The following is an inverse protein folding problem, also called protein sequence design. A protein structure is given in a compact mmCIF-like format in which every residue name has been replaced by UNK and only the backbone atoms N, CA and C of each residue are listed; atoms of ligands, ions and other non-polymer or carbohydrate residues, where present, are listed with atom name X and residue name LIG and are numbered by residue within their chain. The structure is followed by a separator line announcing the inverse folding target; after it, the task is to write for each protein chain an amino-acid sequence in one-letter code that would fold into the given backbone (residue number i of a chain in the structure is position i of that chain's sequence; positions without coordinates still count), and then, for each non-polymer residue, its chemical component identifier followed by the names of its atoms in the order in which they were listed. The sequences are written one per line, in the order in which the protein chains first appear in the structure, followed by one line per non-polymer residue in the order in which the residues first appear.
data_IF_974008503551
#
_entry.id   IF_974008503551
#
_cell.length_a   1.000
_cell.length_b   1.000
_cell.length_c   1.000
_cell.angle_alpha   90.00
_cell.angle_beta   90.00
_cell.angle_gamma   90.00
#
_symmetry.space_group_name_H-M   'P 1'
#
loop_
_entity.id
_entity.type
_entity.pdbx_description
1 polymer ?
#
# COMPACT_ATOMS: atom_id res chain seq x y z
N UNK A 1 81.02 -16.09 -37.34
CA UNK A 1 80.18 -15.56 -38.13
C UNK A 1 78.66 -16.57 -38.04
N UNK A 2 77.65 -16.00 -36.79
CA UNK A 2 76.40 -16.90 -36.48
C UNK A 2 75.29 -16.14 -36.40
N UNK A 3 74.48 -16.45 -37.16
CA UNK A 3 72.93 -15.56 -37.04
C UNK A 3 72.45 -16.31 -36.31
N UNK A 4 71.43 -15.13 -35.06
CA UNK A 4 71.04 -15.98 -34.11
C UNK A 4 69.37 -15.90 -34.77
N UNK A 5 68.08 -16.79 -34.86
CA UNK A 5 67.34 -16.89 -35.15
C UNK A 5 66.62 -16.26 -33.95
N UNK A 6 65.61 -15.19 -33.71
CA UNK A 6 64.84 -14.73 -33.23
C UNK A 6 63.45 -15.25 -33.02
N UNK A 7 63.33 -16.10 -32.63
CA UNK A 7 61.15 -16.40 -32.63
C UNK A 7 60.54 -15.92 -32.05
N UNK A 8 59.74 -14.63 -32.76
CA UNK A 8 58.66 -14.17 -32.10
C UNK A 8 57.64 -14.42 -31.66
N UNK A 9 57.20 -15.57 -30.39
CA UNK A 9 56.13 -15.80 -29.58
C UNK A 9 54.98 -14.78 -29.62
N UNK A 10 53.77 -14.50 -30.73
CA UNK A 10 52.60 -13.76 -30.74
C UNK A 10 51.38 -14.60 -29.70
N UNK A 11 51.72 -14.05 -28.41
CA UNK A 11 50.42 -14.70 -27.42
C UNK A 11 49.03 -13.67 -28.31
N UNK A 12 48.17 -14.73 -28.51
CA UNK A 12 46.74 -14.32 -28.65
C UNK A 12 45.83 -14.48 -27.44
N UNK A 13 45.63 -13.00 -26.96
CA UNK A 13 45.05 -12.98 -25.82
C UNK A 13 43.22 -12.93 -26.02
N UNK A 14 42.39 -14.15 -25.64
CA UNK A 14 41.37 -14.16 -26.20
C UNK A 14 40.57 -13.32 -24.61
N UNK A 15 40.00 -12.43 -25.04
CA UNK A 15 39.27 -11.64 -24.13
C UNK A 15 37.67 -12.65 -24.08
N UNK A 16 37.63 -13.38 -22.94
CA UNK A 16 36.05 -13.73 -22.63
C UNK A 16 35.44 -12.62 -22.35
N UNK A 17 34.04 -12.14 -23.26
CA UNK A 17 33.14 -11.51 -22.94
C UNK A 17 32.37 -12.21 -22.17
N UNK A 18 31.76 -11.88 -20.88
CA UNK A 18 30.78 -12.40 -20.20
C UNK A 18 29.68 -11.58 -20.21
N UNK A 19 28.43 -12.19 -21.02
CA UNK A 19 27.33 -11.38 -21.74
C UNK A 19 26.54 -11.50 -20.20
N UNK A 20 26.78 -11.08 -19.14
CA UNK A 20 25.38 -10.69 -18.08
C UNK A 20 23.83 -10.09 -18.72
N UNK A 21 23.45 -11.44 -19.18
CA UNK A 21 22.14 -11.39 -19.72
C UNK A 21 20.91 -10.93 -18.17
N UNK A 22 20.98 -9.88 -17.92
CA UNK A 22 20.04 -9.25 -16.91
C UNK A 22 18.49 -9.48 -17.81
N UNK A 23 17.93 -10.72 -17.80
CA UNK A 23 16.79 -11.15 -18.10
C UNK A 23 16.23 -10.37 -16.74
N UNK A 24 15.43 -8.96 -16.84
CA UNK A 24 14.67 -8.22 -16.42
C UNK A 24 13.40 -9.07 -16.34
N UNK A 25 12.98 -10.04 -15.76
CA UNK A 25 11.73 -10.56 -15.71
C UNK A 25 10.70 -9.39 -16.17
N UNK A 26 10.09 -8.70 -16.81
CA UNK A 26 9.15 -7.61 -16.69
C UNK A 26 8.00 -8.30 -16.14
N UNK A 27 7.57 -8.34 -14.44
CA UNK A 27 6.89 -8.99 -14.06
C UNK A 27 5.80 -8.55 -14.63
N UNK A 28 4.01 -9.41 -15.13
CA UNK A 28 2.84 -9.08 -15.39
C UNK A 28 2.61 -8.66 -13.77
N UNK A 29 1.83 -7.33 -13.88
CA UNK A 29 1.39 -6.68 -12.91
C UNK A 29 -0.13 -7.14 -13.02
N UNK A 30 -1.29 -7.21 -12.42
CA UNK A 30 -2.53 -6.99 -12.31
C UNK A 30 -2.46 -5.39 -11.94
N UNK A 31 -3.15 -4.25 -12.82
CA UNK A 31 -3.80 -3.27 -13.22
C UNK A 31 -5.17 -3.29 -12.47
N UNK A 32 -5.63 -1.98 -11.19
CA UNK A 32 -6.33 -2.35 -10.73
C UNK A 32 -6.82 -0.60 -10.60
N UNK A 33 -8.40 -0.44 -10.97
CA UNK A 33 -8.62 1.01 -11.29
C UNK A 33 -10.23 1.30 -10.87
N UNK A 34 -10.23 2.03 -10.09
CA UNK A 34 -11.88 2.62 -9.52
C UNK A 34 -12.86 2.68 -10.55
N UNK A 35 -13.81 2.53 -10.74
CA UNK A 35 -15.12 2.83 -11.62
C UNK A 35 -15.17 3.97 -12.08
N UNK A 36 -14.65 5.19 -11.54
CA UNK A 36 -14.32 6.72 -12.34
C UNK A 36 -13.10 6.97 -13.16
N UNK A 37 -12.15 5.83 -13.11
CA UNK A 37 -10.78 6.30 -13.29
C UNK A 37 -9.71 7.12 -12.70
N UNK A 38 -10.37 7.19 -11.52
CA UNK A 38 -9.77 8.04 -10.90
C UNK A 38 -8.46 8.39 -10.27
N UNK A 39 -8.44 6.48 -9.32
CA UNK A 39 -7.19 6.05 -8.91
C UNK A 39 -6.94 5.12 -9.65
N UNK A 40 -5.54 4.32 -9.23
CA UNK A 40 -5.08 3.19 -10.16
C UNK A 40 -4.19 3.15 -9.29
N UNK A 41 -3.35 1.62 -8.66
CA UNK A 41 -2.40 0.86 -8.07
C UNK A 41 -2.33 -0.51 -9.33
N UNK A 42 -1.05 -0.96 -8.76
CA UNK A 42 -0.99 -2.49 -9.28
C UNK A 42 -0.35 -3.37 -8.51
N UNK A 43 -1.01 -4.60 -8.34
CA UNK A 43 -0.40 -6.05 -7.89
C UNK A 43 0.02 -6.60 -8.17
N UNK A 44 1.18 -7.37 -7.79
CA UNK A 44 1.61 -8.47 -8.01
C UNK A 44 0.82 -9.69 -8.65
N UNK A 45 0.76 -10.77 -9.79
CA UNK A 45 -0.39 -11.14 -10.49
C UNK A 45 -0.34 -12.72 -9.35
N UNK A 46 0.31 -13.06 -8.20
CA UNK A 46 0.34 -13.85 -7.42
C UNK A 46 -0.64 -13.27 -6.24
N UNK A 47 -1.14 -12.29 -6.39
CA UNK A 47 -2.02 -11.90 -5.05
C UNK A 47 -3.90 -11.98 -5.62
N UNK A 48 -4.49 -12.84 -5.38
CA UNK A 48 -5.52 -12.63 -5.47
C UNK A 48 -6.57 -11.40 -4.97
N UNK A 49 -8.21 -11.23 -5.96
CA UNK A 49 -8.61 -10.17 -5.42
C UNK A 49 -9.57 -11.22 -4.11
N UNK A 50 -9.85 -10.49 -3.25
CA UNK A 50 -10.86 -10.88 -2.27
C UNK A 50 -12.34 -10.56 -2.94
N UNK A 51 -12.85 -11.61 -2.37
CA UNK A 51 -14.43 -12.07 -3.00
C UNK A 51 -15.13 -10.46 -2.70
N UNK A 52 -15.52 -10.17 -3.81
CA UNK A 52 -16.56 -8.85 -3.52
C UNK A 52 -17.53 -8.44 -2.74
N UNK A 53 -18.76 -9.16 -2.76
CA UNK A 53 -19.75 -9.42 -1.93
C UNK A 53 -19.46 -9.62 -0.61
N UNK A 54 -18.70 -10.30 0.19
CA UNK A 54 -17.98 -10.77 1.27
C UNK A 54 -17.87 -9.21 1.55
N UNK A 55 -16.81 -8.76 1.06
CA UNK A 55 -16.42 -7.66 1.48
C UNK A 55 -17.23 -6.79 1.57
N UNK A 56 -17.78 -6.23 0.84
CA UNK A 56 -19.00 -5.00 0.93
C UNK A 56 -20.28 -5.82 1.87
N UNK A 57 -20.56 -7.08 2.20
CA UNK A 57 -21.34 -7.32 3.09
C UNK A 57 -20.37 -7.18 4.45
N UNK A 58 -18.88 -7.28 4.55
CA UNK A 58 -18.73 -6.85 6.17
C UNK A 58 -18.39 -5.58 6.31
N UNK A 59 -17.92 -5.07 5.32
CA UNK A 59 -18.00 -3.08 5.44
C UNK A 59 -19.32 -2.83 6.02
N UNK A 60 -20.73 -3.48 5.61
CA UNK A 60 -21.74 -3.03 5.85
C UNK A 60 -22.08 -3.36 7.09
N UNK A 61 -21.67 -4.45 8.10
CA UNK A 61 -21.54 -4.60 9.31
C UNK A 61 -20.85 -4.33 9.88
N UNK A 62 -19.77 -3.71 9.34
CA UNK A 62 -18.74 -2.56 10.53
C UNK A 62 -19.05 -0.88 10.04
N UNK A 63 -19.80 -0.48 9.60
CA UNK A 63 -20.02 0.16 9.41
C UNK A 63 -21.38 0.91 9.43
N UNK A 64 -22.07 0.12 9.61
CA UNK A 64 -23.90 0.17 9.47
C UNK A 64 -24.10 0.25 8.39
N UNK A 65 -25.59 0.29 8.08
CA UNK A 65 -26.70 0.10 7.01
C UNK A 65 -26.37 1.04 5.78
N UNK A 66 -25.64 1.91 6.04
CA UNK A 66 -25.01 2.97 5.58
C UNK A 66 -24.11 2.61 4.62
N UNK A 67 -23.48 3.03 4.09
CA UNK A 67 -22.03 2.34 2.64
C UNK A 67 -21.15 3.57 3.30
N UNK A 68 -21.32 3.75 4.32
CA UNK A 68 -20.28 4.82 5.12
C UNK A 68 -18.70 4.58 4.55
N UNK A 69 -17.68 5.08 4.47
CA UNK A 69 -16.21 4.83 4.41
C UNK A 69 -15.77 5.13 5.92
N UNK A 70 -14.44 4.63 5.45
CA UNK A 70 -13.80 5.22 7.33
C UNK A 70 -13.91 6.55 7.36
N UNK A 71 -13.94 7.60 6.60
CA UNK A 71 -14.08 8.49 7.04
C UNK A 71 -15.27 9.11 7.23
N UNK A 72 -16.58 8.43 6.98
CA UNK A 72 -17.63 8.62 7.27
C UNK A 72 -18.38 9.11 5.44
N UNK A 73 -17.43 9.17 5.08
CA UNK A 73 -17.76 9.32 3.31
C UNK A 73 -18.86 8.38 2.46
N UNK A 74 -19.28 8.62 1.59
CA UNK A 74 -20.13 7.75 0.81
C UNK A 74 -19.45 6.53 0.02
N UNK A 75 -19.11 5.38 0.41
CA UNK A 75 -18.03 4.53 0.10
C UNK A 75 -18.45 4.58 -1.88
N UNK A 76 -18.06 4.79 -2.74
CA UNK A 76 -18.06 4.55 -4.20
C UNK A 76 -17.60 3.42 -4.74
N UNK A 77 -16.42 2.66 -3.96
CA UNK A 77 -15.85 1.60 -4.61
C UNK A 77 -14.73 1.29 -3.69
N UNK A 78 -14.46 0.07 -4.13
CA UNK A 78 -13.87 -0.45 -2.65
C UNK A 78 -12.93 -2.33 -4.03
N UNK A 79 -11.54 -2.19 -3.42
CA UNK A 79 -10.91 -3.34 -3.97
C UNK A 79 -10.50 -4.37 -2.39
N UNK A 80 -9.64 -5.39 -2.73
CA UNK A 80 -8.76 -5.72 -2.24
C UNK A 80 -7.99 -6.85 -2.14
N UNK A 81 -6.89 -7.23 -2.66
CA UNK A 81 -6.11 -8.36 -2.86
C UNK A 81 -5.36 -9.18 -1.90
N UNK A 82 -5.10 -10.13 -1.82
CA UNK A 82 -4.48 -10.60 -0.67
C UNK A 82 -3.50 -12.26 -1.50
N UNK A 83 -2.41 -12.17 -0.87
CA UNK A 83 -1.03 -12.91 -1.25
C UNK A 83 -1.66 -13.83 -0.81
N UNK A 84 -2.09 -14.57 0.32
CA UNK A 84 -2.54 -15.76 0.78
C UNK A 84 -3.22 -16.67 -0.12
N UNK A 85 -2.66 -17.90 -0.11
CA UNK A 85 -3.91 -18.98 -1.27
C UNK A 85 -4.97 -19.35 -0.98
N UNK A 86 -5.70 -18.77 0.26
CA UNK A 86 -6.74 -18.53 0.11
C UNK A 86 -7.54 -17.20 0.68
N UNK A 87 -7.55 -16.26 -0.71
CA UNK A 87 -7.96 -15.09 0.10
C UNK A 87 -9.37 -14.75 0.98
N UNK A 88 -8.86 -13.86 2.13
CA UNK A 88 -10.14 -14.15 2.85
C UNK A 88 -10.31 -12.19 3.12
N UNK A 89 -11.75 -11.73 3.67
CA UNK A 89 -12.05 -10.46 3.77
C UNK A 89 -11.36 -10.59 5.49
N UNK A 90 -11.33 -11.30 6.34
CA UNK A 90 -10.88 -11.22 7.62
C UNK A 90 -8.97 -10.91 7.54
N UNK A 91 -8.40 -10.86 6.64
CA UNK A 91 -7.20 -11.03 6.95
C UNK A 91 -6.83 -9.48 6.45
N UNK A 92 -7.94 -8.38 6.28
CA UNK A 92 -7.81 -7.35 6.04
C UNK A 92 -8.28 -6.27 7.50
N UNK A 93 -8.90 -6.82 8.22
CA UNK A 93 -9.48 -6.79 10.02
C UNK A 93 -8.89 -6.90 11.06
N UNK A 94 -7.55 -8.44 10.55
CA UNK A 94 -7.10 -9.03 11.56
C UNK A 94 -5.22 -9.08 11.11
N UNK A 95 -4.77 -9.58 12.40
CA UNK A 95 -3.17 -9.89 12.22
C UNK A 95 -2.78 -11.36 10.81
N UNK A 96 -2.22 -10.88 9.94
CA UNK A 96 -2.19 -11.49 8.89
C UNK A 96 -0.29 -12.24 8.82
N UNK A 97 -0.26 -13.38 7.88
CA UNK A 97 1.15 -13.77 7.67
C UNK A 97 1.71 -13.52 5.89
N UNK A 98 0.58 -13.01 5.29
CA UNK A 98 1.00 -12.66 4.04
C UNK A 98 0.04 -11.43 3.58
N UNK A 99 0.70 -10.71 2.79
CA UNK A 99 0.05 -9.18 2.40
C UNK A 99 -1.29 -9.13 1.73
N UNK A 100 -1.64 -8.64 2.21
CA UNK A 100 -3.23 -8.01 1.78
C UNK A 100 -2.81 -6.12 1.66
N UNK A 101 -3.57 -6.12 0.60
CA UNK A 101 -3.62 -4.77 -0.19
C UNK A 101 -5.81 -4.58 -0.10
N UNK A 102 -6.28 -3.28 0.48
CA UNK A 102 -7.16 -2.80 0.65
C UNK A 102 -7.05 -1.09 0.05
N UNK A 103 -7.98 -0.97 -1.04
CA UNK A 103 -8.12 0.25 -1.64
C UNK A 103 -9.64 0.48 -1.52
N UNK A 104 -9.83 2.02 -1.48
CA UNK A 104 -11.08 2.41 -1.48
C UNK A 104 -11.39 3.92 -1.92
N UNK A 105 -12.51 4.32 -2.55
CA UNK A 105 -13.02 5.82 -2.94
C UNK A 105 -14.07 5.79 -2.10
N UNK A 106 -14.02 7.30 -1.49
CA UNK A 106 -15.80 7.86 -0.37
C UNK A 106 -15.31 9.31 -1.76
N UNK A 107 -16.70 9.96 -1.57
CA UNK A 107 -17.90 10.68 -2.10
C UNK A 107 -17.55 11.55 -0.49
N UNK A 108 -17.11 13.07 -0.18
CA UNK A 108 -16.99 13.44 1.02
C UNK A 108 -18.20 14.51 0.79
N UNK A 109 -19.13 14.67 1.95
CA UNK A 109 -20.30 15.58 2.24
C UNK A 109 -19.06 17.24 2.21
N UNK A 110 -19.73 18.19 2.10
CA UNK A 110 -19.26 19.87 2.90
C UNK A 110 -18.69 19.79 4.04
N UNK A 111 -19.79 18.85 4.93
CA UNK A 111 -19.16 18.77 6.66
C UNK A 111 -17.92 18.05 6.48
N UNK A 112 -17.92 17.17 5.64
CA UNK A 112 -16.86 16.19 5.94
C UNK A 112 -15.09 16.71 5.34
N UNK A 113 -15.58 17.57 4.02
CA UNK A 113 -14.19 18.46 3.86
C UNK A 113 -13.84 19.94 4.44
N UNK A 114 -15.34 20.31 5.30
CA UNK A 114 -14.48 21.14 6.29
C UNK A 114 -13.92 20.53 7.30
N UNK A 115 -13.86 19.50 7.81
CA UNK A 115 -13.21 18.63 8.96
C UNK A 115 -11.71 18.14 8.51
N UNK A 116 -11.74 17.79 7.23
CA UNK A 116 -10.52 17.22 6.66
C UNK A 116 -9.44 18.02 7.21
N UNK A 117 -8.31 17.23 7.75
CA UNK A 117 -6.99 17.46 8.04
C UNK A 117 -6.26 16.42 7.60
N UNK A 118 -4.72 16.61 7.55
CA UNK A 118 -3.32 15.27 7.74
C UNK A 118 -3.77 14.89 8.52
N UNK A 119 -4.07 15.04 9.97
CA UNK A 119 -4.16 14.18 11.39
C UNK A 119 -5.18 13.54 10.77
N UNK A 120 -6.73 14.19 10.57
CA UNK A 120 -7.41 13.00 10.15
C UNK A 120 -7.47 11.94 9.13
N UNK A 121 -6.78 12.46 8.21
CA UNK A 121 -6.49 11.57 7.36
C UNK A 121 -5.04 10.21 7.79
N UNK A 122 -4.14 10.70 8.77
CA UNK A 122 -3.45 10.06 9.53
C UNK A 122 -4.00 9.19 10.08
N UNK A 123 -5.28 9.67 11.09
CA UNK A 123 -6.05 8.91 11.85
C UNK A 123 -7.30 7.83 10.79
N UNK A 124 -7.14 7.64 9.97
CA UNK A 124 -8.12 7.26 8.92
C UNK A 124 -9.06 6.10 9.26
N UNK A 125 -7.54 5.17 9.93
CA UNK A 125 -7.83 3.55 10.15
C UNK A 125 -7.90 3.11 11.22
N UNK A 126 -6.32 3.62 11.88
CA UNK A 126 -6.41 3.62 13.06
C UNK A 126 -5.39 4.63 13.76
N UNK A 127 -5.42 5.03 15.02
CA UNK A 127 -4.84 6.06 15.54
C UNK A 127 -3.77 6.04 15.75
N UNK A 128 -2.77 6.99 15.00
CA UNK A 128 -1.47 7.40 14.56
C UNK A 128 -1.16 8.65 15.02
N UNK A 129 -1.83 9.99 15.47
CA UNK A 129 -1.52 11.21 16.06
C UNK A 129 -1.73 10.32 17.60
N UNK A 130 -0.77 11.24 18.32
CA UNK A 130 -0.34 11.60 20.14
C UNK A 130 -1.83 11.84 20.68
N UNK A 131 -3.03 12.18 20.04
CA UNK A 131 -4.30 13.02 20.83
C UNK A 131 -4.92 11.99 20.13
N UNK A 132 -4.98 10.88 19.03
CA UNK A 132 -6.06 9.72 18.78
C UNK A 132 -5.34 8.58 19.53
N UNK A 133 -3.86 8.56 19.75
CA UNK A 133 -4.24 6.96 20.56
C UNK A 133 -4.14 7.10 21.82
N UNK A 134 -3.73 8.86 22.20
CA UNK A 134 -4.92 8.28 23.80
C UNK A 134 -6.09 8.44 23.63
N UNK A 135 -6.77 8.96 22.89
CA UNK A 135 -8.43 8.81 22.74
C UNK A 135 -8.59 7.15 23.00
N UNK A 136 -8.00 6.85 21.94
CA UNK A 136 -8.19 5.21 22.00
C UNK A 136 -8.06 4.30 22.77
N UNK A 137 -6.32 4.70 23.64
CA UNK A 137 -6.39 4.00 24.76
C UNK A 137 -7.43 3.82 26.39
N UNK A 138 -7.76 5.19 26.28
CA UNK A 138 -9.00 5.46 27.28
C UNK A 138 -10.42 4.79 26.86
N UNK A 139 -10.47 5.06 25.77
CA UNK A 139 -11.81 3.89 25.20
C UNK A 139 -11.37 2.38 25.04
N UNK A 140 -10.74 1.83 25.88
CA UNK A 140 -10.02 0.36 25.76
C UNK A 140 -9.40 -0.28 24.42
N UNK A 141 -8.97 0.35 23.76
CA UNK A 141 -8.69 0.06 22.32
C UNK A 141 -7.93 -0.87 22.36
N UNK A 142 -7.95 -2.45 21.66
CA UNK A 142 -7.81 -3.94 21.67
C UNK A 142 -6.31 -3.74 20.58
N UNK A 143 -5.57 -2.96 20.73
CA UNK A 143 -4.19 -2.99 19.93
C UNK A 143 -3.24 -1.66 21.00
N UNK A 144 -1.94 -2.07 20.81
CA UNK A 144 -0.50 -1.18 21.82
C UNK A 144 0.28 -1.13 20.62
N UNK A 145 0.99 -0.96 21.09
CA UNK A 145 2.95 -1.10 21.33
C UNK A 145 2.92 -0.15 19.63
N UNK A 146 2.34 0.91 19.73
CA UNK A 146 2.43 1.75 18.44
C UNK A 146 4.04 2.30 17.78
N UNK A 147 4.49 1.90 16.80
CA UNK A 147 6.17 2.90 16.35
C UNK A 147 5.57 3.66 14.98
N UNK A 148 5.86 4.53 15.13
CA UNK A 148 6.23 5.32 13.91
C UNK A 148 7.34 4.82 13.07
N UNK A 149 7.14 4.40 11.59
CA UNK A 149 8.88 3.75 10.81
C UNK A 149 8.49 5.14 9.85
N UNK A 150 7.27 5.66 9.36
CA UNK A 150 7.67 6.94 8.19
C UNK A 150 6.25 7.56 7.93
N UNK A 151 6.38 8.57 7.98
CA UNK A 151 5.42 9.78 7.60
C UNK A 151 5.89 10.64 6.63
N UNK A 152 5.19 11.32 5.91
CA UNK A 152 5.33 12.06 4.94
C UNK A 152 3.83 12.53 3.93
N UNK A 153 4.03 14.07 4.28
CA UNK A 153 3.12 14.83 3.55
C UNK A 153 3.17 14.59 1.81
N UNK A 154 1.93 14.49 1.61
CA UNK A 154 2.19 14.46 -0.33
C UNK A 154 1.16 15.98 -0.82
N UNK A 155 2.01 16.22 -1.68
CA UNK A 155 1.32 17.28 -2.28
C UNK A 155 1.43 17.78 -3.69
N UNK A 156 1.17 17.12 -4.99
CA UNK A 156 1.07 17.26 -6.30
C UNK A 156 0.61 18.42 -7.02
N UNK A 157 1.75 18.87 -8.12
CA UNK A 157 1.25 20.38 -9.17
C UNK A 157 -0.04 20.01 -9.35
N UNK A 158 -1.08 18.99 -9.81
CA UNK A 158 -2.46 19.33 -9.98
C UNK A 158 -3.31 19.11 -8.67
N UNK A 159 -3.20 19.43 -7.83
CA UNK A 159 -3.41 19.56 -6.42
C UNK A 159 -3.73 18.38 -5.69
N UNK A 160 -3.90 17.31 -6.08
CA UNK A 160 -3.88 16.09 -5.11
C UNK A 160 -3.02 16.53 -4.28
N UNK A 161 -3.70 16.26 -2.65
CA UNK A 161 -2.84 16.30 -1.14
C UNK A 161 -3.09 15.03 -0.19
N UNK A 162 -2.52 14.81 0.30
CA UNK A 162 -2.69 13.62 1.37
C UNK A 162 -1.24 13.17 2.29
N UNK A 163 -1.57 12.29 2.98
CA UNK A 163 0.17 11.65 3.46
C UNK A 163 -0.15 9.78 3.72
N UNK A 164 1.33 9.90 3.24
CA UNK A 164 1.35 8.15 3.22
C UNK A 164 2.17 8.31 4.77
N UNK A 165 1.61 6.59 5.70
CA UNK A 165 2.57 6.73 6.63
C UNK A 165 2.54 4.91 6.49
N UNK A 166 3.63 4.71 7.07
CA UNK A 166 4.73 3.38 7.40
C UNK A 166 4.32 3.12 9.05
N UNK A 167 3.51 2.48 10.05
CA UNK A 167 3.89 2.08 11.46
C UNK A 167 3.37 1.10 11.40
N UNK A 168 3.89 0.61 13.00
CA UNK A 168 3.35 -0.38 13.51
C UNK A 168 2.24 -0.54 14.79
N UNK A 169 1.67 -1.85 14.83
CA UNK A 169 0.55 -1.97 16.00
C UNK A 169 1.15 -3.55 16.54
N UNK A 170 0.40 -3.89 17.40
CA UNK A 170 0.80 -4.83 18.28
C UNK A 170 -0.46 -5.41 18.33
N UNK A 171 -0.85 -6.36 17.30
CA UNK A 171 -2.99 -6.48 17.79
C UNK A 171 -3.35 -8.51 17.74
N UNK A 172 -3.79 -7.92 18.84
CA UNK A 172 -3.78 -10.09 19.56
C UNK A 172 -2.46 -10.30 20.19
N UNK A 173 -1.69 -9.72 19.81
CA UNK A 173 0.27 -10.03 20.40
C UNK A 173 1.09 -10.27 18.94
N UNK A 174 0.27 -9.92 18.15
CA UNK A 174 1.21 -10.07 17.00
C UNK A 174 1.75 -8.79 16.46
N UNK A 175 2.99 -8.89 16.56
CA UNK A 175 3.11 -6.68 15.87
C UNK A 175 2.88 -7.20 14.27
N UNK A 176 1.92 -6.58 14.03
CA UNK A 176 1.42 -6.29 12.29
C UNK A 176 1.99 -4.82 11.70
N UNK A 177 2.34 -4.56 10.97
CA UNK A 177 3.03 -3.17 10.05
C UNK A 177 1.74 -2.89 8.98
N UNK A 178 1.35 -1.96 9.11
CA UNK A 178 0.60 -0.73 7.79
C UNK A 178 1.38 0.33 7.66
N UNK A 179 1.17 -0.10 5.85
CA UNK A 179 1.77 1.16 4.87
C UNK A 179 0.54 1.75 4.06
N UNK A 180 -0.36 2.76 5.06
CA UNK A 180 -1.49 3.88 4.52
C UNK A 180 -0.97 5.01 3.96
N UNK A 181 -1.66 5.33 2.62
CA UNK A 181 -1.74 6.32 1.62
C UNK A 181 -3.12 6.81 1.54
N UNK A 182 -3.22 8.14 1.95
CA UNK A 182 -4.53 8.71 2.15
C UNK A 182 -4.28 9.80 1.14
N UNK A 183 -5.35 10.14 0.16
CA UNK A 183 -5.72 11.02 -0.58
C UNK A 183 -6.16 12.00 -0.85
N UNK A 184 -6.50 12.87 -1.17
CA UNK A 184 -7.57 13.66 -1.80
C UNK A 184 -7.68 14.35 -3.12
N UNK A 185 -8.50 14.71 -3.96
CA UNK A 185 -8.28 15.04 -5.49
C UNK A 185 -8.33 16.97 -4.77
N UNK A 186 -7.97 17.46 -6.02
CA UNK A 186 -7.86 18.77 -6.10
C UNK A 186 -9.05 19.60 -5.44
N UNK A 187 -10.61 19.38 -5.74
CA UNK A 187 -11.57 20.09 -4.86
C UNK A 187 -12.28 19.13 -4.00
N UNK A 188 -11.24 18.61 -3.41
CA UNK A 188 -10.85 17.96 -1.78
C UNK A 188 -12.58 16.69 -1.66
N UNK A 189 -13.41 16.47 -3.19
CA UNK A 189 -14.70 15.96 -3.14
C UNK A 189 -14.77 14.45 -2.72
N UNK A 190 -13.79 13.69 -2.75
CA UNK A 190 -13.28 12.67 -3.05
C UNK A 190 -12.10 12.34 -2.15
N UNK A 191 -12.08 11.16 -1.16
CA UNK A 191 -10.73 10.60 -0.11
C UNK A 191 -10.16 8.95 -1.01
N UNK A 192 -9.27 8.85 -1.06
CA UNK A 192 -8.95 7.75 -1.49
C UNK A 192 -7.84 7.26 -0.57
N UNK A 193 -7.70 5.61 -0.05
CA UNK A 193 -7.32 5.15 0.44
C UNK A 193 -6.61 3.75 -0.21
N UNK A 194 -5.42 3.79 0.31
CA UNK A 194 -4.58 2.23 -0.30
C UNK A 194 -3.88 2.09 1.15
N UNK A 195 -4.19 0.64 1.61
CA UNK A 195 -3.38 -0.10 2.73
C UNK A 195 -2.61 -1.14 2.15
N UNK A 196 -1.57 -1.42 2.28
CA UNK A 196 -1.06 -2.69 2.55
C UNK A 196 -0.47 -2.76 4.03
N UNK A 197 -1.00 -4.27 4.26
CA UNK A 197 -0.54 -4.74 5.78
C UNK A 197 -0.34 -6.06 5.51
N UNK A 198 0.64 -6.51 6.59
CA UNK A 198 0.63 -8.25 7.06
C UNK A 198 1.79 -7.74 8.53
N UNK A 199 2.22 -9.08 8.92
CA UNK A 199 2.66 -8.75 10.25
C UNK A 199 4.59 -8.61 9.91
N UNK A 200 5.03 -8.12 10.59
CA UNK A 200 6.52 -7.67 10.93
C UNK A 200 7.34 -8.72 9.67
N UNK A 201 7.32 -10.11 10.29
CA UNK A 201 7.66 -10.91 9.62
C UNK A 201 7.72 -10.99 8.45
N UNK A 202 6.21 -10.87 7.83
CA UNK A 202 5.73 -11.02 6.61
C UNK A 202 6.49 -9.49 5.69
N UNK A 203 6.07 -8.83 6.60
CA UNK A 203 6.56 -7.18 5.67
C UNK A 203 7.89 -6.99 5.30
N UNK A 204 9.01 -7.57 6.17
CA UNK A 204 10.20 -7.28 5.80
C UNK A 204 10.84 -8.51 4.89
N UNK A 205 10.03 -9.73 4.62
CA UNK A 205 10.08 -10.65 3.68
C UNK A 205 9.87 -9.76 2.20
N UNK A 206 8.43 -9.24 2.03
CA UNK A 206 7.98 -8.83 0.90
C UNK A 206 8.09 -7.09 0.94
N UNK A 207 8.76 -6.55 1.39
CA UNK A 207 9.15 -4.99 1.40
C UNK A 207 9.28 -4.77 -0.29
N UNK A 208 9.78 -5.02 -0.98
CA UNK A 208 9.96 -5.01 -2.36
C UNK A 208 8.56 -4.81 -2.88
N UNK A 209 8.08 -6.17 -2.57
CA UNK A 209 6.65 -5.86 -3.43
C UNK A 209 5.57 -5.43 -3.02
N UNK A 210 5.28 -4.95 -1.74
CA UNK A 210 4.74 -4.42 -1.10
C UNK A 210 4.72 -2.81 -1.55
N UNK A 211 6.46 -2.55 -1.33
CA UNK A 211 6.81 -1.07 -1.73
C UNK A 211 6.50 -0.74 -3.44
N UNK A 212 6.35 -1.90 -4.05
CA UNK A 212 6.16 -1.46 -5.52
C UNK A 212 4.64 -1.34 -5.81
N UNK A 213 3.84 -2.25 -4.99
CA UNK A 213 2.15 -1.97 -5.16
C UNK A 213 1.84 -0.15 -4.05
N UNK A 214 2.40 0.03 -3.07
CA UNK A 214 2.26 1.61 -2.58
C UNK A 214 2.81 2.81 -3.61
N UNK A 215 4.10 2.48 -4.00
CA UNK A 215 3.88 3.50 -4.72
C UNK A 215 3.87 3.69 -6.43
N UNK A 216 3.13 2.60 -6.53
CA UNK A 216 2.24 2.28 -7.67
C UNK A 216 0.70 3.52 -7.81
N UNK A 217 -0.06 3.60 -6.44
CA UNK A 217 -0.90 4.43 -5.98
C UNK A 217 -0.91 5.61 -6.72
N UNK A 218 -1.67 5.46 -7.61
CA UNK A 218 -1.89 7.17 -7.83
C UNK A 218 -3.15 7.57 -8.44
N UNK A 219 -3.33 8.87 -7.87
CA UNK A 219 -4.62 9.79 -8.18
C UNK A 219 -4.55 10.88 -9.29
N UNK A 220 -5.80 10.82 -9.60
CA UNK A 220 -5.85 11.89 -11.20
C UNK A 220 -6.47 13.15 -10.23
N UNK A 221 -5.69 13.97 -10.20
CA UNK A 221 -6.35 15.58 -9.96
C UNK A 221 -7.49 15.62 -10.64
N UNK A 222 -8.64 16.07 -11.09
CA UNK A 222 -9.76 16.19 -11.48
C UNK A 222 -10.78 17.27 -10.01
#
# INVERSE_FOLDING_TARGET
MGWRNIHRVTGAVIAAAVSLSACSVAGHYTYVTDSGDSAYFKVPPTWKPVNQSRLAATQAQLLGSSPAGPAGGRLTWSRAYDAAARPSVGHIFAATSQPVAYASVQAMSAAQRAGLSFDSMRNLLLPVTPAARQAAKNAGAPFSGFQSIGDQVITTHDGVRGVTELFGYVIGGVPEIFDQTVLTNSATTKLYLLLVQCNQNCFIAHRAQIGTVVRSFTVRGS
#
